data_IF_230264577996
#
_entry.id   IF_230264577996
#
_cell.length_a   1.000
_cell.length_b   1.000
_cell.length_c   1.000
_cell.angle_alpha   90.00
_cell.angle_beta   90.00
_cell.angle_gamma   90.00
#
_symmetry.space_group_name_H-M   'P 1'
#
loop_
_entity.id
_entity.type
_entity.pdbx_description
1 polymer ?
#
# COMPACT_ATOMS: atom_id res chain seq x y z
N UNK A 1 -1.44 -1.66 15.71
CA UNK A 1 -1.95 -2.56 14.63
C UNK A 1 -1.42 -2.13 13.40
N UNK A 2 -2.49 -0.67 13.22
CA UNK A 2 -2.20 0.28 11.90
C UNK A 2 -0.75 0.36 11.86
N UNK A 3 0.29 1.04 12.75
CA UNK A 3 1.19 0.94 12.32
C UNK A 3 2.45 -0.29 11.49
N UNK A 4 2.41 -0.99 11.90
CA UNK A 4 3.07 -2.54 11.57
C UNK A 4 2.10 -3.36 10.48
N UNK A 5 0.61 -2.67 10.44
CA UNK A 5 -0.05 -3.42 8.65
C UNK A 5 0.38 -2.29 7.99
N UNK A 6 0.57 -1.16 7.99
CA UNK A 6 1.40 0.16 7.26
C UNK A 6 2.88 -0.11 6.85
N UNK A 7 3.98 -0.62 7.88
CA UNK A 7 5.12 -1.62 7.53
C UNK A 7 4.87 -2.38 6.53
N UNK A 8 4.00 -3.21 6.58
CA UNK A 8 4.27 -4.41 5.49
C UNK A 8 3.16 -3.99 4.13
N UNK A 9 2.97 -2.85 4.44
CA UNK A 9 2.07 -2.73 3.05
C UNK A 9 3.55 -2.62 1.16
N UNK A 10 3.26 -2.86 0.28
CA UNK A 10 4.16 -2.67 -0.78
C UNK A 10 4.61 -3.58 -1.37
N UNK A 11 4.17 -5.10 -0.67
CA UNK A 11 4.57 -6.11 -1.30
C UNK A 11 4.50 -6.69 -2.55
N UNK A 12 3.43 -6.18 -3.20
CA UNK A 12 2.93 -6.36 -4.63
C UNK A 12 3.56 -5.18 -5.23
N UNK A 13 4.80 -4.54 -4.92
CA UNK A 13 5.27 -3.94 -6.11
C UNK A 13 5.85 -5.24 -7.04
N UNK A 14 5.84 -6.50 -6.50
CA UNK A 14 6.85 -7.70 -7.41
C UNK A 14 5.95 -7.33 -8.57
N UNK A 15 4.34 -7.66 -7.99
CA UNK A 15 3.34 -8.04 -9.19
C UNK A 15 3.30 -6.67 -10.47
N UNK A 16 3.57 -5.24 -10.07
CA UNK A 16 3.09 -4.51 -10.93
C UNK A 16 4.55 -3.80 -12.05
N UNK A 17 5.71 -4.84 -11.35
CA UNK A 17 6.59 -4.76 -12.68
C UNK A 17 7.04 -6.01 -13.24
N UNK A 18 6.05 -6.75 -13.41
CA UNK A 18 5.94 -8.09 -13.69
C UNK A 18 6.06 -8.21 -15.21
N UNK A 19 5.33 -7.40 -15.83
CA UNK A 19 5.57 -7.03 -17.23
C UNK A 19 7.05 -6.48 -17.95
N UNK A 20 8.36 -6.66 -16.97
CA UNK A 20 9.82 -5.71 -16.70
C UNK A 20 10.67 -7.18 -16.10
N UNK A 21 9.76 -7.77 -15.31
CA UNK A 21 10.46 -9.47 -15.25
C UNK A 21 11.25 -10.73 -15.69
N UNK A 22 11.72 -10.94 -15.89
CA UNK A 22 12.40 -12.35 -16.47
C UNK A 22 11.80 -13.05 -15.70
N UNK A 23 11.12 -14.35 -16.34
CA UNK A 23 9.95 -15.64 -15.76
C UNK A 23 9.09 -15.05 -14.16
N UNK A 24 8.24 -14.08 -14.93
CA UNK A 24 7.13 -13.28 -13.88
C UNK A 24 6.30 -14.48 -13.50
N UNK A 25 5.69 -15.50 -14.01
CA UNK A 25 5.07 -16.94 -13.71
C UNK A 25 6.15 -17.40 -12.18
N UNK A 26 7.27 -17.29 -12.17
CA UNK A 26 8.04 -17.95 -11.39
C UNK A 26 8.43 -16.51 -9.88
N UNK A 27 8.89 -15.57 -10.58
CA UNK A 27 9.57 -14.91 -9.78
C UNK A 27 8.54 -13.92 -9.43
N UNK A 28 7.76 -13.10 -9.63
CA UNK A 28 6.89 -12.28 -8.76
C UNK A 28 6.23 -12.79 -7.65
N UNK A 29 5.65 -14.34 -7.84
CA UNK A 29 5.29 -14.92 -6.34
C UNK A 29 5.94 -14.83 -5.10
N UNK A 30 7.35 -15.64 -5.90
CA UNK A 30 8.44 -15.67 -4.86
C UNK A 30 9.08 -14.09 -4.26
N UNK A 31 9.01 -13.65 -5.37
CA UNK A 31 9.39 -12.01 -5.09
C UNK A 31 8.46 -11.52 -3.73
N UNK A 32 7.12 -11.43 -4.02
CA UNK A 32 6.12 -11.00 -2.80
C UNK A 32 6.15 -11.87 -1.17
N UNK A 33 6.49 -13.22 -1.88
CA UNK A 33 6.60 -13.99 -0.36
C UNK A 33 8.20 -13.73 0.25
N UNK A 34 9.16 -13.52 -0.22
CA UNK A 34 10.01 -13.39 0.20
C UNK A 34 10.50 -11.63 0.76
N UNK A 35 9.73 -10.64 -0.09
CA UNK A 35 9.95 -9.52 0.50
C UNK A 35 8.93 -9.33 1.86
N UNK A 36 8.06 -10.10 2.36
CA UNK A 36 7.26 -10.21 3.95
C UNK A 36 8.50 -10.63 4.74
N UNK A 37 8.80 -12.10 4.07
CA UNK A 37 9.63 -13.02 4.90
C UNK A 37 10.91 -12.40 5.56
N UNK A 38 11.87 -11.23 4.50
CA UNK A 38 12.87 -10.77 4.88
C UNK A 38 12.49 -9.04 6.05
N UNK A 39 11.37 -8.75 5.36
CA UNK A 39 11.25 -7.60 6.42
C UNK A 39 10.69 -8.00 7.70
N UNK A 40 9.96 -9.45 7.98
CA UNK A 40 9.75 -9.92 8.86
C UNK A 40 11.00 -9.97 9.70
N UNK A 41 11.92 -10.67 9.12
CA UNK A 41 13.29 -10.60 10.13
C UNK A 41 14.36 -9.76 10.64
N UNK A 42 14.47 -8.83 9.58
CA UNK A 42 14.94 -7.88 9.63
C UNK A 42 14.43 -6.60 10.62
N UNK A 43 12.64 -6.72 10.25
CA UNK A 43 12.38 -5.78 11.20
C UNK A 43 12.13 -6.21 12.43
N UNK A 44 11.91 -7.15 12.76
CA UNK A 44 11.44 -7.85 14.07
C UNK A 44 13.55 -8.20 14.84
N UNK A 45 14.54 -8.00 14.25
CA UNK A 45 15.43 -7.75 14.64
C UNK A 45 16.31 -6.54 15.03
N UNK A 46 15.49 -5.62 14.60
CA UNK A 46 15.42 -3.99 14.48
C UNK A 46 14.81 -3.55 15.69
N UNK A 47 13.63 -4.33 15.96
CA UNK A 47 12.61 -3.78 16.83
C UNK A 47 13.12 -4.59 18.50
N UNK A 48 13.83 -5.35 18.30
CA UNK A 48 14.40 -5.89 19.72
C UNK A 48 15.68 -5.32 20.17
N UNK A 49 17.04 -4.85 18.74
CA UNK A 49 17.66 -3.88 19.32
C UNK A 49 17.06 -2.55 19.43
N UNK A 50 16.48 -1.94 18.59
CA UNK A 50 15.90 -0.30 19.44
C UNK A 50 15.10 -0.67 20.71
N UNK A 51 14.19 -1.88 21.01
CA UNK A 51 13.86 -1.89 22.73
C UNK A 51 15.25 -2.19 23.80
N UNK A 52 16.14 -3.03 23.21
CA UNK A 52 16.88 -2.82 24.19
C UNK A 52 18.10 -1.97 24.28
N UNK A 53 17.86 -0.94 23.26
CA UNK A 53 18.62 0.44 23.28
C UNK A 53 17.74 1.79 24.17
N UNK A 54 16.83 1.27 24.65
CA UNK A 54 15.74 2.03 25.46
C UNK A 54 16.97 2.45 26.88
N UNK A 55 17.26 3.68 27.11
CA UNK A 55 18.13 3.86 28.43
C UNK A 55 16.86 4.74 29.09
N UNK A 56 15.89 5.08 29.00
CA UNK A 56 14.91 5.85 29.62
C UNK A 56 13.58 6.04 29.12
N UNK A 57 12.68 5.25 29.55
CA UNK A 57 11.24 4.68 29.14
C UNK A 57 10.31 6.63 29.10
N UNK A 58 10.30 7.26 30.12
CA UNK A 58 9.39 8.60 29.70
C UNK A 58 10.48 9.90 28.87
N UNK A 59 11.67 9.83 29.01
CA UNK A 59 12.36 10.58 27.77
C UNK A 59 11.98 10.82 26.46
N UNK A 60 11.77 8.67 26.18
CA UNK A 60 11.30 8.61 24.74
C UNK A 60 9.97 9.25 24.30
N UNK A 61 8.92 9.13 25.11
CA UNK A 61 7.60 9.13 24.88
C UNK A 61 7.24 10.98 24.90
N UNK A 62 8.06 11.41 25.86
CA UNK A 62 7.40 12.96 25.45
C UNK A 62 8.83 13.92 24.98
N UNK A 63 9.56 12.94 24.13
CA UNK A 63 9.98 13.82 23.18
C UNK A 63 9.39 14.44 22.24
N UNK A 64 10.04 15.50 21.73
CA UNK A 64 9.31 16.48 20.61
C UNK A 64 9.77 15.73 19.24
N UNK A 65 10.47 14.68 19.47
CA UNK A 65 11.08 14.18 18.05
C UNK A 65 10.70 12.62 17.95
N UNK A 66 10.09 11.87 16.67
CA UNK A 66 10.08 10.82 16.60
C UNK A 66 10.92 10.08 17.92
N UNK A 67 10.04 8.46 18.19
CA UNK A 67 10.33 7.75 19.00
C UNK A 67 11.84 7.19 18.72
N UNK A 68 11.91 7.08 17.53
CA UNK A 68 13.02 5.96 16.87
C UNK A 68 14.63 6.91 16.99
N UNK A 69 13.79 8.58 16.59
CA UNK A 69 14.77 9.32 16.42
C UNK A 69 15.99 9.31 17.87
N UNK A 70 14.62 9.67 18.86
CA UNK A 70 15.07 9.76 20.27
C UNK A 70 15.83 8.71 20.65
N UNK A 71 15.29 7.08 20.64
CA UNK A 71 16.15 6.04 21.00
C UNK A 71 17.43 6.04 20.44
N UNK A 72 17.83 6.76 19.18
CA UNK A 72 18.97 6.61 18.50
C UNK A 72 20.03 7.71 18.93
N UNK A 73 19.76 9.06 19.11
CA UNK A 73 20.28 9.97 19.45
C UNK A 73 20.65 9.53 21.40
N UNK A 74 19.88 8.58 22.01
CA UNK A 74 20.44 8.17 23.69
C UNK A 74 21.00 7.14 23.66
N UNK A 75 21.18 6.25 22.34
CA UNK A 75 22.04 5.23 22.30
C UNK A 75 23.10 5.45 21.83
N UNK A 76 23.13 6.28 21.24
CA UNK A 76 24.53 6.38 20.34
C UNK A 76 24.97 8.23 20.09
N UNK A 77 24.49 8.88 20.86
CA UNK A 77 25.42 10.36 21.43
C UNK A 77 24.04 11.43 20.14
N UNK A 78 24.39 12.68 20.35
CA UNK A 78 23.57 13.44 19.07
C UNK A 78 24.43 13.37 18.06
N UNK A 79 25.94 13.51 17.75
CA UNK A 79 26.21 13.52 16.33
C UNK A 79 25.95 12.50 15.40
N UNK A 80 26.18 11.17 16.07
CA UNK A 80 25.91 9.78 15.41
C UNK A 80 24.60 9.40 14.92
N UNK A 81 23.96 9.90 16.44
CA UNK A 81 22.05 9.94 15.94
C UNK A 81 21.56 10.24 15.44
N UNK A 82 21.87 11.74 14.91
CA UNK A 82 21.49 12.73 13.69
C UNK A 82 21.84 12.58 12.93
N UNK A 83 23.20 11.69 12.42
CA UNK A 83 23.11 11.50 11.24
C UNK A 83 22.90 9.95 10.51
N UNK A 84 22.60 9.33 11.57
CA UNK A 84 21.65 8.19 11.43
C UNK A 84 20.07 8.45 11.25
N UNK A 85 19.70 9.23 11.97
CA UNK A 85 18.65 9.76 11.96
C UNK A 85 18.28 10.82 10.19
N UNK A 86 19.51 10.89 9.71
CA UNK A 86 19.33 11.82 7.89
C UNK A 86 19.49 10.91 7.23
N UNK A 87 20.21 9.70 7.54
CA UNK A 87 19.92 8.47 6.50
C UNK A 87 18.78 7.70 6.41
N UNK A 88 17.97 8.06 7.97
CA UNK A 88 16.78 7.26 7.77
C UNK A 88 15.31 8.07 6.94
N UNK A 89 15.82 9.22 7.05
CA UNK A 89 15.24 10.61 6.49
C UNK A 89 15.08 9.99 4.80
N UNK A 90 16.51 9.96 4.46
CA UNK A 90 16.59 9.45 2.71
C UNK A 90 16.09 8.50 2.83
N UNK A 91 16.17 7.78 3.26
CA UNK A 91 15.69 6.40 2.94
C UNK A 91 13.84 6.48 2.98
N UNK A 92 13.65 7.33 3.82
CA UNK A 92 11.80 7.81 3.74
C UNK A 92 11.45 8.46 2.67
N UNK A 93 12.72 9.40 2.04
CA UNK A 93 12.31 10.05 0.95
C UNK A 93 12.45 9.29 -0.39
N UNK A 94 13.40 8.23 -0.47
CA UNK A 94 13.14 7.26 -1.69
C UNK A 94 11.87 6.23 -1.57
N UNK A 95 11.43 5.82 -0.26
CA UNK A 95 10.37 5.43 -0.24
C UNK A 95 9.34 6.02 -0.92
N UNK A 96 9.34 7.11 -0.59
CA UNK A 96 7.88 8.66 -1.13
C UNK A 96 8.46 8.18 -2.73
N UNK A 97 8.84 8.55 -3.30
CA UNK A 97 9.35 8.70 -4.54
C UNK A 97 8.97 7.13 -5.53
N UNK A 98 8.98 6.20 -4.99
CA UNK A 98 9.02 4.71 -5.30
C UNK A 98 7.31 5.06 -5.19
N UNK A 99 6.93 5.51 -4.16
CA UNK A 99 5.47 5.46 -3.77
C UNK A 99 4.32 6.15 -4.75
N UNK A 100 4.93 7.17 -5.61
CA UNK A 100 4.20 7.97 -6.31
C UNK A 100 4.51 7.45 -7.48
N UNK A 101 5.66 7.02 -8.36
CA UNK A 101 5.95 6.33 -9.59
C UNK A 101 5.15 4.82 -9.51
N UNK A 102 5.02 4.22 -8.11
CA UNK A 102 3.83 2.79 -7.98
C UNK A 102 2.83 3.82 -8.27
N UNK A 103 2.33 4.55 -7.87
CA UNK A 103 0.67 5.01 -7.74
C UNK A 103 0.55 5.34 -9.31
N UNK A 104 0.87 6.28 -9.72
CA UNK A 104 1.00 7.13 -11.18
C UNK A 104 0.70 6.44 -12.13
N UNK A 105 1.08 4.89 -11.86
CA UNK A 105 1.48 3.87 -13.18
C UNK A 105 -0.06 2.90 -12.52
N UNK A 106 -0.68 2.88 -12.08
CA UNK A 106 -1.72 2.13 -11.27
C UNK A 106 -2.83 3.30 -12.15
N UNK A 107 -2.89 4.44 -12.01
CA UNK A 107 -3.61 5.12 -12.31
C UNK A 107 -3.40 5.60 -13.87
N UNK A 108 -2.63 5.64 -14.43
CA UNK A 108 -2.39 5.80 -15.57
C UNK A 108 -2.94 3.90 -16.29
N UNK A 109 -2.95 2.76 -15.92
CA UNK A 109 -3.38 1.76 -16.04
C UNK A 109 -5.07 1.92 -15.85
N UNK A 110 -5.45 2.08 -15.58
CA UNK A 110 -7.01 2.57 -14.87
C UNK A 110 -7.53 3.62 -15.70
N UNK A 111 -6.99 4.53 -16.09
CA UNK A 111 -7.34 5.53 -16.89
C UNK A 111 -7.13 5.25 -18.61
N UNK A 112 -6.39 4.23 -19.07
CA UNK A 112 -5.98 3.37 -19.83
C UNK A 112 -7.47 2.30 -20.12
N UNK A 113 -8.04 2.15 -19.03
CA UNK A 113 -9.38 1.05 -19.09
C UNK A 113 -10.48 1.60 -19.38
N UNK A 114 -10.59 3.35 -19.35
CA UNK A 114 -11.45 4.07 -19.35
C UNK A 114 -12.12 4.50 -18.14
N UNK A 115 -12.04 3.87 -17.46
CA UNK A 115 -12.26 3.75 -15.48
C UNK A 115 -12.53 5.21 -15.22
N UNK A 116 -11.32 6.22 -15.53
CA UNK A 116 -11.27 7.46 -14.67
C UNK A 116 -12.10 8.51 -15.51
N UNK A 117 -13.01 9.13 -14.57
CA UNK A 117 -13.63 10.70 -15.30
C UNK A 117 -12.47 11.23 -15.60
N UNK A 118 -12.74 11.29 -17.06
CA UNK A 118 -11.29 12.01 -18.05
C UNK A 118 -10.17 11.61 -18.65
N UNK A 119 -10.68 10.48 -18.41
CA UNK A 119 -9.64 9.21 -18.79
C UNK A 119 -8.61 9.77 -20.09
N UNK A 120 -8.80 10.47 -20.96
CA UNK A 120 -8.23 11.04 -21.76
C UNK A 120 -7.39 12.26 -21.23
N UNK A 121 -7.31 12.83 -20.28
CA UNK A 121 -6.23 13.82 -19.51
C UNK A 121 -5.34 12.93 -18.86
N UNK A 122 -6.10 11.72 -18.01
CA UNK A 122 -5.01 10.98 -17.47
C UNK A 122 -4.11 9.78 -18.40
N UNK A 123 -5.06 9.15 -19.18
CA UNK A 123 -3.92 8.77 -19.82
C UNK A 123 -2.52 9.35 -20.69
N UNK A 124 -2.24 10.25 -20.48
CA UNK A 124 -1.50 11.03 -21.57
C UNK A 124 0.17 11.36 -21.42
N UNK A 125 0.90 10.78 -21.38
CA UNK A 125 2.08 9.95 -22.07
C UNK A 125 2.94 10.99 -22.33
N UNK A 126 3.94 11.18 -21.75
CA UNK A 126 4.99 12.64 -22.63
C UNK A 126 5.92 11.87 -23.75
N UNK A 127 5.51 12.65 -24.81
CA UNK A 127 6.49 12.02 -25.89
C UNK A 127 8.51 11.92 -25.21
N UNK A 128 8.78 12.89 -24.45
CA UNK A 128 10.28 12.62 -24.28
C UNK A 128 10.85 12.06 -22.65
N UNK A 129 9.70 12.11 -21.93
CA UNK A 129 10.34 10.98 -20.89
C UNK A 129 9.14 10.14 -21.04
N UNK A 130 8.33 9.32 -21.33
CA UNK A 130 7.57 8.25 -21.30
C UNK A 130 6.86 8.30 -19.86
N UNK A 131 6.74 9.08 -19.68
CA UNK A 131 5.95 9.41 -18.18
C UNK A 131 4.53 9.63 -18.21
N UNK A 132 3.65 9.45 -17.41
CA UNK A 132 2.21 9.83 -17.63
C UNK A 132 2.46 10.69 -16.50
N UNK A 133 3.06 11.93 -16.74
CA UNK A 133 2.99 13.44 -16.16
C UNK A 133 1.59 13.96 -15.37
N UNK A 134 0.58 13.70 -16.00
CA UNK A 134 -0.62 13.99 -15.48
C UNK A 134 -0.97 12.88 -14.48
N UNK A 135 -0.54 12.16 -14.20
CA UNK A 135 -0.98 11.27 -13.02
C UNK A 135 0.18 11.51 -12.00
N UNK A 136 0.77 11.86 -12.33
CA UNK A 136 2.20 12.06 -11.57
C UNK A 136 1.57 13.59 -10.22
N UNK A 137 1.57 14.70 -11.61
CA UNK A 137 0.94 15.62 -11.02
C UNK A 137 -0.28 15.60 -9.81
N UNK A 138 -1.31 14.42 -9.82
CA UNK A 138 -2.44 14.36 -9.88
C UNK A 138 -1.73 13.77 -7.81
N UNK A 139 -1.10 12.39 -7.80
CA UNK A 139 -0.87 11.94 -7.21
C UNK A 139 0.33 13.14 -5.75
N UNK A 140 1.20 13.79 -6.64
CA UNK A 140 1.71 14.89 -5.39
C UNK A 140 0.77 16.11 -4.89
N UNK A 141 -0.05 16.57 -5.74
CA UNK A 141 -1.32 17.44 -5.54
C UNK A 141 -2.10 16.97 -4.27
N UNK A 142 -2.54 15.38 -4.19
CA UNK A 142 -3.08 14.87 -3.11
C UNK A 142 -2.39 14.72 -2.34
N UNK A 143 -0.90 14.15 -2.22
CA UNK A 143 0.11 14.15 -1.26
C UNK A 143 -0.02 15.85 -0.45
N UNK A 144 0.46 16.59 -1.25
CA UNK A 144 0.31 18.10 -0.89
C UNK A 144 -0.61 18.41 0.16
N UNK A 145 -2.02 18.11 -0.68
CA UNK A 145 -3.24 18.19 0.29
C UNK A 145 -3.36 17.54 1.69
N UNK A 146 -2.67 16.25 1.76
CA UNK A 146 -2.62 15.94 2.74
C UNK A 146 -1.76 16.38 3.84
N UNK A 147 -0.69 16.98 3.33
CA UNK A 147 0.04 17.19 3.98
C UNK A 147 -0.25 18.73 4.63
N UNK A 148 -0.64 19.30 4.39
CA UNK A 148 -1.48 20.60 4.52
C UNK A 148 -2.83 20.79 5.89
N UNK A 149 -2.80 19.21 5.90
CA UNK A 149 -3.90 18.66 6.98
C UNK A 149 -3.28 17.74 7.86
N UNK A 150 -2.68 18.32 8.90
CA UNK A 150 -1.93 17.54 9.60
C UNK A 150 -2.85 17.03 10.73
N UNK A 151 -4.19 17.20 11.04
CA UNK A 151 -4.72 16.15 11.99
C UNK A 151 -5.49 15.56 11.22
N UNK A 152 -5.45 15.15 9.90
CA UNK A 152 -6.03 14.09 9.17
C UNK A 152 -4.40 12.84 8.62
N UNK A 153 -3.43 13.42 8.52
CA UNK A 153 -2.64 12.46 8.77
C UNK A 153 -2.90 10.77 9.32
N UNK A 154 -2.78 10.95 10.28
CA UNK A 154 -3.70 9.94 11.12
C UNK A 154 -4.73 8.62 10.50
N UNK A 155 -5.27 9.79 10.22
CA UNK A 155 -7.03 9.40 9.36
C UNK A 155 -6.47 8.91 7.76
N UNK A 156 -6.08 9.70 7.20
CA UNK A 156 -5.88 9.31 5.87
C UNK A 156 -4.80 7.80 6.11
N UNK A 157 -3.55 8.05 6.52
CA UNK A 157 -3.06 6.34 6.53
C UNK A 157 -3.47 5.32 6.70
N UNK A 158 -4.79 5.39 8.08
CA UNK A 158 -5.73 4.58 8.53
C UNK A 158 -6.40 4.04 6.97
N UNK A 159 -7.47 5.08 6.34
CA UNK A 159 -8.09 4.92 5.21
C UNK A 159 -7.26 4.01 3.85
N UNK A 160 -5.74 4.88 3.42
CA UNK A 160 -4.99 4.10 2.61
C UNK A 160 -4.60 2.70 3.35
N UNK A 161 -4.25 2.58 4.53
CA UNK A 161 -3.97 0.86 4.45
C UNK A 161 -5.30 0.29 4.40
N UNK A 162 -6.37 0.80 4.73
CA UNK A 162 -7.56 -0.44 5.00
C UNK A 162 -8.02 -0.34 3.57
N UNK A 163 -7.92 0.02 2.35
CA UNK A 163 -8.34 0.58 1.19
C UNK A 163 -7.58 -0.68 0.08
N UNK A 164 -5.92 -0.18 0.78
CA UNK A 164 -5.36 -1.12 0.04
C UNK A 164 -5.10 -2.69 0.43
N UNK A 165 -6.01 -3.03 1.58
CA UNK A 165 -5.95 -4.35 2.19
C UNK A 165 -6.89 -4.98 1.45
N UNK A 166 -8.30 -4.19 1.39
CA UNK A 166 -9.17 -4.41 0.93
C UNK A 166 -9.68 -4.57 -0.57
N UNK A 167 -8.36 -3.87 -1.49
CA UNK A 167 -8.14 -4.03 -2.93
C UNK A 167 -7.22 -5.24 -3.19
N UNK A 168 -6.62 -6.28 -1.82
CA UNK A 168 -5.88 -7.13 -1.73
C UNK A 168 -7.01 -8.11 -1.98
N UNK A 169 -7.86 -8.43 -0.90
CA UNK A 169 -8.91 -9.38 -0.92
C UNK A 169 -9.55 -9.59 -1.99
N UNK A 170 -9.82 -8.03 -2.47
CA UNK A 170 -11.22 -8.57 -3.41
C UNK A 170 -10.81 -9.05 -4.67
N UNK A 171 -9.78 -9.59 -5.04
CA UNK A 171 -9.14 -11.01 -6.22
C UNK A 171 -9.43 -12.11 -5.37
N UNK A 172 -8.87 -11.93 -4.33
CA UNK A 172 -9.51 -13.67 -3.57
C UNK A 172 -10.87 -13.94 -3.59
N UNK A 173 -11.95 -13.10 -3.25
CA UNK A 173 -13.08 -13.25 -2.71
C UNK A 173 -14.01 -13.12 -4.17
N UNK A 174 -13.39 -12.41 -5.71
CA UNK A 174 -13.73 -12.93 -6.72
C UNK A 174 -13.58 -13.83 -6.93
N UNK A 175 -12.64 -14.71 -6.82
CA UNK A 175 -12.30 -16.10 -7.66
C UNK A 175 -12.83 -16.64 -6.70
N UNK A 176 -12.91 -16.69 -5.32
CA UNK A 176 -13.89 -17.57 -4.43
C UNK A 176 -15.14 -18.27 -4.93
N UNK A 177 -15.97 -16.35 -5.75
CA UNK A 177 -17.23 -16.31 -5.80
C UNK A 177 -17.65 -16.77 -7.15
N UNK A 178 -16.61 -16.42 -8.25
CA UNK A 178 -16.97 -16.77 -9.47
C UNK A 178 -16.55 -18.69 -9.82
N UNK A 179 -15.71 -19.35 -8.87
CA UNK A 179 -15.48 -20.54 -9.02
C UNK A 179 -14.99 -21.03 -10.39
N UNK A 180 -14.48 -20.00 -11.11
CA UNK A 180 -13.39 -20.14 -12.30
C UNK A 180 -11.94 -20.93 -11.87
N UNK A 181 -11.72 -21.96 -11.85
CA UNK A 181 -10.41 -22.58 -11.91
C UNK A 181 -9.24 -22.04 -12.99
N UNK A 182 -8.72 -21.16 -12.84
CA UNK A 182 -7.33 -20.49 -13.84
C UNK A 182 -6.68 -21.70 -13.78
N UNK A 183 -5.88 -22.56 -14.71
CA UNK A 183 -5.03 -22.99 -14.95
C UNK A 183 -3.71 -22.66 -14.05
N UNK A 184 -3.28 -23.78 -13.17
CA UNK A 184 -2.22 -23.66 -11.90
C UNK A 184 -1.69 -23.03 -12.30
N UNK A 185 -0.56 -22.34 -11.64
CA UNK A 185 0.89 -21.37 -12.02
C UNK A 185 1.37 -22.41 -11.67
N UNK A 186 3.26 -22.22 -12.01
CA UNK A 186 4.28 -22.78 -11.42
C UNK A 186 4.45 -23.00 -10.32
N UNK A 187 3.93 -21.95 -9.34
CA UNK A 187 3.90 -21.52 -8.08
C UNK A 187 2.32 -21.52 -7.97
N UNK A 188 1.68 -22.45 -6.17
CA UNK A 188 0.58 -22.81 -6.19
C UNK A 188 0.69 -23.47 -4.61
N UNK A 189 -0.07 -22.77 -3.46
CA UNK A 189 0.01 -23.60 -2.86
C UNK A 189 -0.96 -24.77 -2.47
N UNK A 190 -1.19 -25.65 -3.87
CA UNK A 190 -2.26 -26.82 -3.90
C UNK A 190 -3.46 -26.98 -2.36
N UNK A 191 -3.71 -27.89 -1.88
CA UNK A 191 -4.80 -28.00 -0.65
C UNK A 191 -4.81 -26.81 0.25
N UNK A 192 -3.44 -26.48 0.51
CA UNK A 192 -3.60 -25.18 1.69
C UNK A 192 -4.01 -23.61 1.16
N UNK A 193 -4.49 -23.78 -0.15
CA UNK A 193 -4.48 -22.45 -1.10
C UNK A 193 -6.17 -21.73 -0.64
N UNK A 194 -7.12 -22.64 -0.11
CA UNK A 194 -8.71 -22.38 0.18
C UNK A 194 -8.19 -21.64 1.73
N UNK A 195 -7.84 -23.01 2.39
CA UNK A 195 -7.97 -22.46 3.97
C UNK A 195 -7.30 -21.25 4.23
N UNK A 196 -5.65 -21.02 3.73
CA UNK A 196 -4.93 -19.56 3.88
C UNK A 196 -5.78 -18.65 3.35
N UNK A 197 -6.50 -19.06 2.12
CA UNK A 197 -7.26 -17.43 1.14
C UNK A 197 -8.49 -17.34 2.72
N UNK A 198 -9.45 -18.32 3.30
CA UNK A 198 -10.03 -18.28 4.03
C UNK A 198 -9.60 -17.24 5.24
N UNK A 199 -8.21 -17.68 6.25
CA UNK A 199 -7.70 -17.02 6.78
C UNK A 199 -7.63 -15.83 6.61
N UNK A 200 -6.71 -15.35 5.76
CA UNK A 200 -6.95 -13.99 5.05
C UNK A 200 -7.68 -12.81 4.90
N UNK A 201 -8.92 -13.84 4.15
CA UNK A 201 -10.25 -13.03 4.45
C UNK A 201 -10.54 -12.55 6.31
N UNK A 202 -10.62 -13.34 6.80
CA UNK A 202 -10.93 -13.21 7.99
C UNK A 202 -10.46 -12.02 8.91
N UNK A 203 -9.02 -12.69 8.37
CA UNK A 203 -7.84 -11.38 9.16
C UNK A 203 -8.11 -9.76 8.80
N UNK A 204 -8.21 -9.70 7.39
CA UNK A 204 -8.51 -8.67 6.56
C UNK A 204 -9.69 -7.91 6.79
N UNK A 205 -10.82 -8.84 7.82
CA UNK A 205 -12.34 -8.62 7.42
C UNK A 205 -11.84 -8.09 9.32
N UNK A 206 -11.63 -8.44 10.18
CA UNK A 206 -10.91 -8.33 11.66
C UNK A 206 -9.94 -7.01 11.64
N UNK A 207 -9.07 -7.01 11.02
CA UNK A 207 -8.67 -5.46 11.08
C UNK A 207 -9.38 -4.50 10.48
N UNK A 208 -10.15 -4.70 9.70
CA UNK A 208 -10.65 -3.56 9.22
C UNK A 208 -11.59 -2.81 10.10
N UNK A 209 -12.46 -4.17 11.16
CA UNK A 209 -13.20 -3.58 12.24
C UNK A 209 -12.06 -3.03 13.61
N UNK A 210 -11.44 -3.30 13.79
CA UNK A 210 -10.15 -3.10 14.74
C UNK A 210 -10.01 -1.15 14.27
N UNK A 211 -9.78 -1.23 13.49
CA UNK A 211 -9.18 0.01 12.66
C UNK A 211 -10.33 1.14 12.66
N UNK A 212 -11.70 0.40 12.18
CA UNK A 212 -12.93 1.13 12.20
C UNK A 212 -13.20 2.11 13.38
N UNK A 213 -13.23 1.19 14.65
CA UNK A 213 -13.45 1.46 15.60
C UNK A 213 -12.38 2.13 16.28
N UNK A 214 -11.54 1.77 16.24
CA UNK A 214 -10.12 2.83 16.69
C UNK A 214 -10.55 4.48 16.64
N UNK A 215 -11.03 5.03 15.06
CA UNK A 215 -11.38 6.88 15.52
C UNK A 215 -12.72 6.50 14.57
N UNK A 216 -13.69 7.67 15.15
CA UNK A 216 -15.01 7.77 14.88
C UNK A 216 -14.84 8.50 12.89
N UNK A 217 -13.43 8.89 13.16
CA UNK A 217 -13.45 9.80 11.82
C UNK A 217 -13.20 8.84 10.92
N UNK A 218 -12.57 7.51 10.58
CA UNK A 218 -11.85 6.50 10.09
C UNK A 218 -13.37 5.50 9.37
N UNK A 219 -14.09 5.59 10.14
CA UNK A 219 -15.53 4.53 9.68
C UNK A 219 -15.95 5.68 8.63
N UNK A 220 -16.60 6.80 9.54
CA UNK A 220 -17.16 7.55 8.53
C UNK A 220 -16.54 7.99 7.33
N UNK A 221 -15.27 8.41 7.11
CA UNK A 221 -14.88 8.67 6.01
C UNK A 221 -14.67 7.33 5.03
N UNK A 222 -14.10 6.03 5.21
CA UNK A 222 -14.37 4.94 4.96
C UNK A 222 -16.15 4.47 4.24
N UNK A 223 -17.38 5.00 5.05
CA UNK A 223 -18.19 4.53 4.82
C UNK A 223 -18.41 6.11 2.94
N UNK A 224 -17.90 7.16 3.74
CA UNK A 224 -18.09 8.20 2.74
C UNK A 224 -17.25 7.64 0.72
N UNK A 225 -16.72 7.20 1.25
CA UNK A 225 -15.39 6.28 0.24
C UNK A 225 -16.05 5.29 -0.43
N UNK A 226 -16.68 4.44 0.79
CA UNK A 226 -17.36 3.06 -0.24
C UNK A 226 -18.63 3.61 -0.78
N UNK A 227 -19.51 4.38 -0.02
CA UNK A 227 -20.86 5.28 -0.93
C UNK A 227 -19.99 5.98 -1.82
N UNK A 228 -19.25 6.87 -1.83
CA UNK A 228 -18.55 7.39 -2.99
C UNK A 228 -18.59 6.43 -3.96
N UNK A 229 -17.84 5.56 -4.02
CA UNK A 229 -17.19 4.77 -5.14
C UNK A 229 -18.52 3.58 -5.57
N UNK A 230 -19.22 3.56 -4.85
CA UNK A 230 -20.84 2.70 -5.21
C UNK A 230 -21.71 2.99 -5.75
N UNK A 231 -21.83 4.57 -5.55
CA UNK A 231 -22.64 5.85 -6.31
C UNK A 231 -21.73 6.12 -7.75
N UNK A 232 -20.53 5.84 -7.57
CA UNK A 232 -19.52 6.39 -8.93
C UNK A 232 -20.36 5.25 -9.75
N UNK A 233 -19.50 3.35 -9.21
CA UNK A 233 -20.21 2.44 -9.60
C UNK A 233 -21.33 2.08 -10.68
N UNK A 234 -22.46 2.64 -9.60
CA UNK A 234 -23.72 2.87 -10.38
C UNK A 234 -24.46 3.61 -10.93
N UNK A 235 -23.99 4.91 -11.16
CA UNK A 235 -24.48 5.99 -11.73
C UNK A 235 -23.50 5.63 -13.13
N UNK A 236 -22.29 5.42 -13.36
CA UNK A 236 -21.13 5.74 -14.31
C UNK A 236 -20.39 3.81 -15.11
N UNK A 237 -20.21 3.96 -13.70
CA UNK A 237 -19.02 2.34 -14.16
C UNK A 237 -19.49 1.14 -14.88
N UNK A 238 -20.90 0.84 -14.27
CA UNK A 238 -21.35 -0.41 -15.00
C UNK A 238 -22.03 -0.07 -16.35
N UNK A 239 -21.92 0.92 -16.64
CA UNK A 239 -22.90 1.31 -18.29
C UNK A 239 -21.59 1.76 -18.92
N UNK A 240 -20.42 1.64 -19.05
CA UNK A 240 -20.06 1.94 -19.57
C UNK A 240 -18.20 1.34 -19.56
N UNK A 241 -18.01 0.56 -18.66
CA UNK A 241 -16.78 -0.40 -18.46
C UNK A 241 -16.87 -1.53 -19.22
N UNK A 242 -16.27 -1.63 -19.87
CA UNK A 242 -16.41 -2.64 -21.22
C UNK A 242 -15.42 -3.83 -21.08
N UNK A 243 -14.60 -3.78 -19.64
CA UNK A 243 -13.88 -4.83 -19.73
C UNK A 243 -12.37 -4.39 -20.68
N UNK A 244 -11.33 -5.25 -19.65
CA UNK A 244 -9.84 -5.07 -20.88
C UNK A 244 -9.98 -5.54 -21.60
N UNK A 245 -9.53 -5.02 -23.28
CA UNK A 245 -9.52 -5.27 -24.62
C UNK A 245 -9.31 -6.89 -24.70
N UNK A 246 -8.65 -7.42 -24.13
CA UNK A 246 -7.79 -8.72 -24.36
C UNK A 246 -8.51 -9.82 -24.15
N UNK A 247 -10.20 -9.48 -23.02
CA UNK A 247 -11.17 -10.45 -22.67
C UNK A 247 -12.07 -10.66 -23.71
N UNK A 248 -12.12 -9.99 -24.92
CA UNK A 248 -12.77 -10.21 -26.13
C UNK A 248 -12.38 -11.20 -27.35
N UNK A 249 -11.02 -11.64 -26.49
CA UNK A 249 -9.94 -12.44 -27.72
C UNK A 249 -10.30 -13.72 -27.48
#
# INVERSE_FOLDING_TARGET
>A
LLQAMWTYTGYDASASVSEETIDPRRRAPWGMVMAVVVSSVVGYLLLIALTLAIKDIPSVLTADVPPVVAILIGALGERAGSLFSALVAMAMWFCGLSAVTWSSRVIWAFARDEGLPLAHVWKHVDRKHLTPAPAIWLCVAAALGALVYSKAYAVVTAISTIGLYVSYILPVWLHWRTGVKPERGPWHLGKYSATINLIAIAWVIFLCVVLCLADARTWQSMLAVTLALALWYALRERHRFKGPSWSNQ
#
